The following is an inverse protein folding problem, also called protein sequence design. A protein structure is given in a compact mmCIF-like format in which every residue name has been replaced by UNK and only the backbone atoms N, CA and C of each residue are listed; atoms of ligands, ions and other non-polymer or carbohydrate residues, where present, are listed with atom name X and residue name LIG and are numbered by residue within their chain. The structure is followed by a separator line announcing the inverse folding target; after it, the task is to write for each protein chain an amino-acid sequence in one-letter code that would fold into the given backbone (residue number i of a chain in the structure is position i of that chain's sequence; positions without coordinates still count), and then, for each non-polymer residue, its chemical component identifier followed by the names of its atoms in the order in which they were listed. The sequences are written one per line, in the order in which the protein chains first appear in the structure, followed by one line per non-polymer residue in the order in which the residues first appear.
data_IF_007508408013
#
_entry.id   IF_007508408013
#
_cell.length_a   1.000
_cell.length_b   1.000
_cell.length_c   1.000
_cell.angle_alpha   90.00
_cell.angle_beta   90.00
_cell.angle_gamma   90.00
#
_symmetry.space_group_name_H-M   'P 1'
#
loop_
_entity.id
_entity.type
_entity.pdbx_description
1 polymer ?
#
# COMPACT_ATOMS: atom_id res chain seq x y z
N UNK A 1 48.87 0.28 37.91
CA UNK A 1 47.74 -0.43 37.56
C UNK A 1 46.03 -0.14 37.22
N UNK A 2 46.23 1.44 37.57
CA UNK A 2 45.00 2.29 36.94
C UNK A 2 45.29 2.29 35.16
N UNK A 3 45.98 2.45 34.58
CA UNK A 3 46.46 2.68 33.37
C UNK A 3 45.80 1.56 32.85
N UNK A 4 45.93 0.11 33.05
CA UNK A 4 45.34 -1.10 32.16
C UNK A 4 44.44 -1.24 32.75
N UNK A 5 43.51 -0.68 34.03
CA UNK A 5 41.83 -1.38 34.04
C UNK A 5 40.81 0.20 32.75
N UNK A 6 41.81 1.25 33.01
CA UNK A 6 41.26 2.67 32.18
C UNK A 6 40.95 1.85 30.25
N UNK A 7 42.31 1.24 30.14
CA UNK A 7 42.54 0.82 28.35
C UNK A 7 41.55 -0.66 28.04
N UNK A 8 41.67 -1.37 29.54
CA UNK A 8 40.46 -2.35 29.18
C UNK A 8 39.41 -1.97 29.16
N UNK A 9 38.74 -1.58 29.83
CA UNK A 9 37.89 -0.64 29.99
C UNK A 9 36.97 0.43 28.74
N UNK A 10 38.02 1.27 28.33
CA UNK A 10 37.61 1.61 27.16
C UNK A 10 37.42 0.94 25.16
N UNK A 11 38.07 -0.50 25.60
CA UNK A 11 38.41 -1.38 24.78
C UNK A 11 36.79 -2.26 24.74
N UNK A 12 37.00 -2.86 25.68
CA UNK A 12 35.41 -3.39 25.63
C UNK A 12 33.84 -2.19 25.54
N UNK A 13 34.39 -1.61 26.02
CA UNK A 13 33.34 -0.04 25.83
C UNK A 13 32.89 0.04 23.92
N UNK A 14 34.36 -0.05 23.36
CA UNK A 14 34.22 0.47 21.87
C UNK A 14 33.91 -0.84 21.48
N UNK A 15 34.02 -2.23 21.59
CA UNK A 15 33.84 -3.55 21.38
C UNK A 15 32.11 -3.29 21.70
N UNK A 16 31.55 -3.57 22.54
CA UNK A 16 30.06 -2.79 22.44
C UNK A 16 29.57 -2.31 21.57
N UNK A 17 30.15 -0.80 21.49
CA UNK A 17 29.90 0.18 20.92
C UNK A 17 29.60 -0.59 19.21
N UNK A 18 30.86 -1.21 18.71
CA UNK A 18 30.85 -1.72 17.36
C UNK A 18 29.57 -2.79 16.98
N UNK A 19 29.60 -3.94 18.09
CA UNK A 19 28.45 -5.09 18.35
C UNK A 19 27.23 -4.24 18.37
N UNK A 20 26.92 -3.07 18.57
CA UNK A 20 25.45 -2.34 18.42
C UNK A 20 25.07 -1.81 17.00
N UNK A 21 26.03 -1.50 16.46
CA UNK A 21 26.12 -0.53 15.22
C UNK A 21 25.48 -2.04 13.85
N UNK A 22 25.89 -3.13 14.26
CA UNK A 22 25.68 -3.97 13.69
C UNK A 22 24.33 -5.05 13.07
N UNK A 23 23.49 -4.44 13.77
CA UNK A 23 21.85 -5.07 13.74
C UNK A 23 20.87 -4.03 13.82
N UNK A 24 21.04 -3.22 12.76
CA UNK A 24 19.68 -2.23 11.72
C UNK A 24 18.92 -3.16 11.24
N UNK A 25 17.89 -3.09 12.05
CA UNK A 25 16.27 -3.34 11.32
C UNK A 25 16.31 -3.32 10.10
N UNK A 26 16.62 -2.06 9.34
CA UNK A 26 16.95 -1.87 7.89
C UNK A 26 17.94 -2.82 6.82
N UNK A 27 18.73 -3.00 7.53
CA UNK A 27 19.82 -4.20 6.39
C UNK A 27 18.71 -5.62 6.44
N UNK A 28 17.75 -6.56 7.92
CA UNK A 28 17.79 -7.09 7.41
C UNK A 28 16.37 -7.06 6.83
N UNK A 29 15.59 -5.90 6.75
CA UNK A 29 14.44 -5.93 5.68
C UNK A 29 14.80 -5.79 4.30
N UNK A 30 15.93 -4.99 3.99
CA UNK A 30 16.35 -5.01 2.89
C UNK A 30 16.85 -6.68 1.99
N UNK A 31 17.32 -7.12 2.77
CA UNK A 31 17.49 -8.84 2.82
C UNK A 31 16.41 -9.61 2.21
N UNK A 32 15.31 -9.25 3.37
CA UNK A 32 14.16 -9.82 3.29
C UNK A 32 13.32 -9.79 1.88
N UNK A 33 13.20 -8.40 1.74
CA UNK A 33 12.57 -7.77 0.53
C UNK A 33 13.43 -8.57 -0.89
N UNK A 34 14.66 -8.35 -0.53
CA UNK A 34 15.12 -8.91 -1.77
C UNK A 34 15.35 -10.95 -2.34
N UNK A 35 14.95 -11.22 -1.38
CA UNK A 35 14.69 -13.01 -1.07
C UNK A 35 13.10 -12.90 -1.77
N UNK A 36 11.88 -11.76 -1.13
CA UNK A 36 11.11 -11.98 -1.50
C UNK A 36 10.70 -11.52 -3.23
N UNK A 37 11.50 -10.45 -3.64
CA UNK A 37 11.32 -10.42 -5.13
C UNK A 37 12.14 -11.32 -5.66
N UNK A 38 12.97 -11.93 -5.30
CA UNK A 38 13.79 -13.04 -6.38
C UNK A 38 12.66 -14.17 -6.41
N UNK A 39 11.87 -14.70 -5.31
CA UNK A 39 10.72 -15.57 -5.23
C UNK A 39 9.32 -15.11 -6.29
N UNK A 40 8.95 -13.86 -6.10
CA UNK A 40 8.00 -13.74 -6.97
C UNK A 40 8.47 -13.62 -8.38
N UNK A 41 9.42 -13.14 -8.62
CA UNK A 41 9.88 -12.83 -10.03
C UNK A 41 10.34 -14.68 -10.87
N UNK A 42 10.63 -15.24 -10.19
CA UNK A 42 10.89 -16.62 -10.35
C UNK A 42 9.25 -17.31 -10.46
N UNK A 43 8.45 -17.05 -9.64
CA UNK A 43 7.11 -17.42 -9.69
C UNK A 43 6.32 -17.24 -10.96
N UNK A 44 6.21 -15.73 -11.33
CA UNK A 44 5.67 -15.30 -12.23
C UNK A 44 6.27 -15.85 -13.64
N UNK A 45 7.44 -15.97 -13.51
CA UNK A 45 8.10 -16.61 -15.05
C UNK A 45 7.24 -18.41 -15.05
N UNK A 46 7.36 -18.77 -13.90
CA UNK A 46 6.48 -20.50 -13.90
C UNK A 46 5.27 -20.38 -13.64
N UNK A 47 3.98 -19.24 -14.32
CA UNK A 47 2.78 -19.27 -14.27
C UNK A 47 2.54 -18.40 -15.97
N UNK A 48 3.75 -18.36 -16.75
CA UNK A 48 3.89 -17.70 -18.01
C UNK A 48 3.49 -16.21 -18.19
N UNK A 49 3.49 -15.20 -16.57
CA UNK A 49 3.42 -14.12 -16.98
C UNK A 49 4.88 -13.23 -17.00
N UNK A 50 4.35 -12.26 -17.92
CA UNK A 50 6.13 -11.67 -17.95
C UNK A 50 6.96 -11.00 -17.08
N UNK A 51 7.49 -10.36 -16.85
CA UNK A 51 8.64 -9.64 -15.84
C UNK A 51 8.32 -8.40 -15.73
N UNK A 52 6.51 -8.63 -14.35
CA UNK A 52 6.46 -6.68 -14.22
C UNK A 52 7.66 -6.56 -13.21
N UNK A 53 7.48 -5.20 -13.31
CA UNK A 53 8.25 -4.37 -11.92
C UNK A 53 7.58 -4.42 -10.93
N UNK A 54 7.84 -5.54 -10.26
CA UNK A 54 7.17 -5.65 -8.17
C UNK A 54 7.51 -4.87 -7.55
N UNK A 55 7.01 -3.97 -6.82
CA UNK A 55 8.15 -3.18 -5.56
C UNK A 55 6.52 -3.16 -4.74
N UNK A 56 6.76 -3.31 -3.34
CA UNK A 56 6.09 -3.07 -2.48
C UNK A 56 5.76 -1.42 -1.98
N UNK A 57 6.92 -0.94 -2.43
CA UNK A 57 6.96 0.68 -1.64
C UNK A 57 5.89 1.34 -2.16
N UNK A 58 5.48 1.92 -1.23
CA UNK A 58 4.34 3.06 -1.99
C UNK A 58 5.47 4.50 -2.61
N UNK A 59 4.81 4.44 -3.70
CA UNK A 59 5.46 6.31 -4.36
C UNK A 59 5.48 6.77 -3.16
N UNK A 60 6.71 7.87 -2.87
CA UNK A 60 6.78 8.52 -2.05
C UNK A 60 6.01 10.38 -2.02
N UNK A 61 5.26 9.96 -2.88
CA UNK A 61 3.97 11.39 -2.89
C UNK A 61 2.85 10.75 -3.04
N UNK A 62 2.05 11.17 -2.21
CA UNK A 62 0.27 10.34 -1.88
C UNK A 62 -0.44 11.37 -3.32
N UNK A 63 -1.20 10.47 -3.85
CA UNK A 63 -2.10 11.11 -5.32
C UNK A 63 -2.35 12.70 -4.91
N UNK A 64 -3.06 13.14 -3.68
CA UNK A 64 -3.52 14.42 -3.64
C UNK A 64 -2.42 15.50 -3.91
N UNK A 65 -1.01 15.16 -3.20
CA UNK A 65 -0.14 16.23 -3.73
C UNK A 65 0.51 16.03 -5.26
N UNK A 66 0.70 14.32 -5.74
CA UNK A 66 0.37 15.08 -7.34
C UNK A 66 -0.73 15.74 -7.97
N UNK A 67 -1.94 15.38 -7.70
CA UNK A 67 -2.71 15.97 -8.21
C UNK A 67 -2.54 17.53 -8.41
N UNK A 68 -2.35 18.32 -6.99
CA UNK A 68 -2.15 19.45 -6.53
C UNK A 68 -0.53 20.07 -7.48
N UNK A 69 0.69 19.21 -7.62
CA UNK A 69 1.24 19.75 -8.19
C UNK A 69 0.72 19.57 -9.91
N UNK A 70 0.40 19.07 -10.15
CA UNK A 70 -0.37 18.87 -11.70
C UNK A 70 -0.84 19.86 -11.82
N UNK A 71 -1.80 20.52 -10.99
CA UNK A 71 -2.58 21.55 -11.14
C UNK A 71 -2.06 22.63 -11.08
N UNK A 72 -1.26 22.59 -10.61
CA UNK A 72 0.16 24.13 -10.51
C UNK A 72 0.83 24.05 -11.91
N UNK A 73 1.01 22.56 -12.23
CA UNK A 73 1.97 22.97 -13.55
C UNK A 73 1.01 23.33 -14.66
N UNK A 74 -0.69 22.81 -14.60
CA UNK A 74 -1.23 23.85 -15.77
C UNK A 74 -1.71 24.80 -15.68
N UNK A 75 -1.27 25.83 -14.84
CA UNK A 75 -0.81 27.88 -15.11
C UNK A 75 -2.52 27.83 -14.57
N UNK A 76 -2.85 27.59 -13.73
CA UNK A 76 -4.06 28.24 -13.37
C UNK A 76 -4.18 29.70 -12.09
N UNK A 77 -2.56 29.80 -11.90
CA UNK A 77 -2.55 30.45 -11.15
C UNK A 77 -2.48 32.61 -12.12
N UNK A 78 -1.90 32.17 -13.40
CA UNK A 78 -2.29 33.55 -14.66
C UNK A 78 -3.40 33.57 -15.11
N UNK A 79 -4.23 32.86 -15.22
CA UNK A 79 -5.45 32.92 -15.67
C UNK A 79 -6.55 33.57 -14.77
N UNK A 80 -6.85 33.45 -13.79
CA UNK A 80 -7.05 33.69 -12.71
C UNK A 80 -6.95 35.52 -12.26
N UNK A 81 -5.89 36.45 -12.18
CA UNK A 81 -5.93 37.49 -12.04
C UNK A 81 -5.94 38.29 -13.42
N UNK A 82 -5.87 37.35 -14.37
CA UNK A 82 -5.95 37.99 -15.97
C UNK A 82 -7.50 38.16 -15.66
N UNK A 83 -8.19 37.30 -16.02
CA UNK A 83 -9.32 37.14 -15.85
C UNK A 83 -10.21 38.10 -14.46
N UNK A 84 -9.57 38.36 -13.58
CA UNK A 84 -10.22 39.27 -12.50
C UNK A 84 -10.32 40.11 -12.97
N UNK A 85 -9.27 40.80 -13.58
CA UNK A 85 -9.13 42.49 -13.83
C UNK A 85 -9.61 42.90 -15.32
N UNK A 86 -10.01 42.01 -16.12
CA UNK A 86 -11.15 41.82 -17.27
C UNK A 86 -12.14 41.90 -16.95
N UNK A 87 -13.06 40.86 -15.82
CA UNK A 87 -14.09 41.49 -14.97
C UNK A 87 -14.10 42.33 -14.49
N UNK A 88 -13.50 43.37 -14.06
CA UNK A 88 -12.98 44.86 -13.45
C UNK A 88 -13.43 45.81 -14.20
N UNK A 89 -13.53 45.43 -15.76
CA UNK A 89 -13.08 46.58 -16.81
C UNK A 89 -14.31 46.97 -17.33
N UNK A 90 -15.61 46.03 -18.10
CA UNK A 90 -16.62 45.58 -18.55
C UNK A 90 -17.65 46.27 -18.00
N UNK A 91 -17.58 47.69 -17.07
CA UNK A 91 -18.29 47.98 -16.42
C UNK A 91 -19.51 49.32 -17.09
N UNK A 92 -19.33 49.01 -18.41
CA UNK A 92 -19.70 49.90 -19.34
C UNK A 92 -20.73 49.62 -20.49
N UNK A 93 -21.97 49.72 -20.12
CA UNK A 93 -23.39 49.22 -20.81
C UNK A 93 -23.34 50.22 -22.00
N UNK A 94 -23.26 48.92 -23.10
CA UNK A 94 -23.52 49.17 -24.24
C UNK A 94 -24.33 48.49 -24.80
N UNK A 95 -25.68 48.79 -25.80
CA UNK A 95 -26.65 47.64 -26.13
C UNK A 95 -25.91 47.78 -27.64
N UNK A 96 -25.92 46.37 -27.93
CA UNK A 96 -25.80 45.94 -29.43
C UNK A 96 -25.95 44.57 -29.53
N UNK A 97 -27.05 43.85 -30.54
CA UNK A 97 -26.96 42.49 -30.56
C UNK A 97 -26.13 41.91 -31.36
N UNK A 98 -26.47 40.59 -31.29
CA UNK A 98 -25.73 39.66 -32.05
C UNK A 98 -24.34 38.86 -30.95
N UNK A 99 -24.48 38.54 -29.91
CA UNK A 99 -23.52 37.60 -29.30
C UNK A 99 -23.64 36.54 -29.66
N UNK A 100 -22.81 35.86 -30.48
CA UNK A 100 -22.35 34.58 -31.00
C UNK A 100 -22.22 33.69 -30.39
N UNK A 101 -22.78 32.80 -29.66
CA UNK A 101 -22.79 31.88 -28.07
C UNK A 101 -21.53 31.51 -27.27
N UNK A 102 -21.10 32.05 -26.61
CA UNK A 102 -20.49 31.74 -25.33
C UNK A 102 -21.87 30.83 -24.44
N UNK A 103 -20.96 29.85 -24.16
CA UNK A 103 -22.10 28.44 -23.55
C UNK A 103 -22.56 29.47 -22.39
N UNK A 104 -23.71 29.14 -21.89
CA UNK A 104 -23.81 30.05 -20.59
C UNK A 104 -24.05 29.45 -19.80
N UNK A 105 -22.94 30.09 -18.98
CA UNK A 105 -23.44 28.77 -17.62
C UNK A 105 -21.90 28.36 -17.27
N UNK A 106 -21.05 28.89 -17.61
CA UNK A 106 -19.34 28.24 -16.73
C UNK A 106 -19.33 29.56 -15.68
N UNK A 107 -19.59 29.11 -14.40
CA UNK A 107 -19.03 30.09 -13.34
C UNK A 107 -17.73 30.26 -13.44
N UNK A 108 -17.55 31.58 -13.04
CA UNK A 108 -16.14 32.16 -12.74
C UNK A 108 -15.45 30.88 -11.86
N UNK A 109 -15.90 30.33 -10.82
CA UNK A 109 -15.22 29.85 -9.99
C UNK A 109 -15.38 28.10 -10.66
N UNK A 110 -15.66 28.02 -11.34
CA UNK A 110 -15.66 26.56 -12.18
C UNK A 110 -14.12 26.05 -12.15
N UNK A 111 -13.69 24.70 -11.37
CA UNK A 111 -12.78 24.58 -11.20
C UNK A 111 -12.13 23.79 -12.63
N UNK A 112 -10.97 24.00 -12.90
CA UNK A 112 -9.98 23.42 -14.08
C UNK A 112 -10.70 22.21 -14.74
N UNK A 113 -11.36 21.99 -16.11
CA UNK A 113 -11.86 21.43 -16.79
C UNK A 113 -10.48 20.14 -16.87
N UNK A 114 -10.16 19.18 -16.17
CA UNK A 114 -9.41 18.17 -15.97
C UNK A 114 -10.17 17.19 -17.24
N UNK A 115 -9.61 17.07 -18.35
CA UNK A 115 -9.50 16.33 -19.68
C UNK A 115 -8.56 15.28 -19.47
N UNK A 116 -8.91 13.92 -18.67
CA UNK A 116 -8.38 12.51 -18.66
C UNK A 116 -8.68 11.57 -19.26
N UNK A 117 -7.56 11.33 -20.24
CA UNK A 117 -7.26 9.89 -20.73
C UNK A 117 -7.70 8.62 -19.91
N UNK A 118 -8.47 7.53 -20.62
CA UNK A 118 -8.73 6.15 -20.10
C UNK A 118 -7.45 5.85 -19.46
N UNK A 119 -6.31 5.98 -20.19
CA UNK A 119 -5.12 5.29 -19.30
C UNK A 119 -4.82 6.55 -18.39
N UNK A 120 -4.69 7.68 -18.05
CA UNK A 120 -4.64 8.39 -17.27
C UNK A 120 -5.35 8.42 -15.72
N UNK A 121 -6.72 7.09 -16.12
CA UNK A 121 -7.45 7.43 -15.07
C UNK A 121 -7.13 6.02 -14.59
N UNK A 122 -6.93 5.44 -15.49
CA UNK A 122 -6.45 3.47 -15.07
C UNK A 122 -5.22 3.09 -14.16
N UNK A 123 -4.04 4.66 -14.60
CA UNK A 123 -3.02 5.12 -13.88
C UNK A 123 -3.08 5.67 -12.32
N UNK A 124 -3.78 6.65 -12.21
CA UNK A 124 -4.45 6.92 -11.13
C UNK A 124 -4.67 6.31 -10.08
N UNK A 125 -5.75 5.14 -11.02
CA UNK A 125 -6.73 4.18 -10.26
C UNK A 125 -5.57 3.23 -9.44
N UNK A 126 -4.85 2.73 -10.44
CA UNK A 126 -3.90 1.78 -9.82
C UNK A 126 -2.86 1.81 -8.53
N UNK A 127 -3.05 3.50 -8.34
CA UNK A 127 -1.99 4.16 -7.36
C UNK A 127 -2.57 4.42 -6.33
N UNK A 128 -3.84 4.54 -6.57
CA UNK A 128 -4.96 4.95 -5.23
C UNK A 128 -5.55 3.62 -4.46
N UNK A 129 -6.22 2.89 -5.39
CA UNK A 129 -7.34 1.49 -5.17
C UNK A 129 -6.56 1.10 -4.31
N UNK A 130 -7.39 0.83 -2.75
CA UNK A 130 -6.57 -0.16 -1.83
C UNK A 130 -7.30 -1.58 -2.14
N UNK A 131 -8.04 -1.90 -2.79
CA UNK A 131 -8.43 -3.61 -3.33
C UNK A 131 -7.07 -3.59 -3.65
N UNK A 132 -6.34 -2.99 -5.60
CA UNK A 132 -5.20 -3.58 -5.61
C UNK A 132 -3.96 -3.44 -5.10
N UNK A 133 -3.79 -2.32 -3.95
CA UNK A 133 -2.61 -2.80 -2.95
C UNK A 133 -3.15 -3.53 -2.17
N UNK A 134 -4.25 -4.01 -1.40
CA UNK A 134 -4.41 -5.25 -0.71
C UNK A 134 -3.99 -6.11 -1.29
N UNK A 135 -4.30 -6.70 -2.65
CA UNK A 135 -3.82 -8.10 -3.42
C UNK A 135 -2.43 -8.50 -3.79
N UNK A 136 -1.79 -6.27 -3.96
CA UNK A 136 -0.48 -6.61 -4.03
C UNK A 136 0.59 -6.66 -2.73
N UNK A 137 -0.08 -6.40 -1.34
CA UNK A 137 0.08 -6.86 0.11
C UNK A 137 0.11 -8.13 -0.16
N UNK A 138 -0.74 -8.98 -0.51
CA UNK A 138 -0.81 -10.15 -0.12
C UNK A 138 0.02 -11.08 -0.75
N UNK A 139 0.08 -11.21 -2.04
CA UNK A 139 1.15 -11.44 -2.73
C UNK A 139 2.57 -11.42 -2.29
N UNK A 140 2.90 -10.50 -1.91
CA UNK A 140 4.17 -10.07 -1.11
C UNK A 140 4.53 -10.57 0.39
N UNK A 141 3.17 -10.69 1.07
CA UNK A 141 2.81 -11.68 2.20
C UNK A 141 3.48 -12.94 2.14
N UNK A 142 2.62 -13.45 1.18
CA UNK A 142 2.80 -15.05 1.10
C UNK A 142 4.01 -15.31 0.75
N UNK A 143 4.73 -14.38 -0.43
CA UNK A 143 5.87 -14.88 -0.50
C UNK A 143 6.96 -14.71 0.46
N UNK A 144 6.82 -13.92 1.44
CA UNK A 144 7.37 -14.22 2.90
C UNK A 144 7.36 -14.86 3.97
N UNK A 145 5.74 -15.58 3.84
CA UNK A 145 5.58 -17.22 4.50
C UNK A 145 6.06 -17.97 3.83
N UNK A 146 6.47 -17.92 2.30
CA UNK A 146 7.59 -19.18 2.06
C UNK A 146 9.03 -18.79 2.53
N UNK A 147 9.41 -17.58 2.60
CA UNK A 147 10.60 -17.37 2.59
C UNK A 147 10.82 -18.19 4.66
N UNK A 148 10.05 -17.66 5.11
CA UNK A 148 9.61 -18.21 6.28
C UNK A 148 10.23 -19.72 6.56
N UNK A 149 9.14 -20.66 5.90
CA UNK A 149 9.47 -22.21 5.80
C UNK A 149 10.25 -22.40 5.17
N UNK A 150 10.49 -22.23 4.33
CA UNK A 150 12.19 -22.35 3.74
C UNK A 150 13.15 -22.17 5.09
N UNK A 151 13.28 -21.20 5.44
CA UNK A 151 14.15 -20.62 6.69
C UNK A 151 14.43 -21.81 7.97
N UNK A 152 13.30 -22.74 7.95
CA UNK A 152 13.28 -23.92 9.00
C UNK A 152 13.79 -25.16 8.85
N UNK A 153 14.33 -24.94 7.34
CA UNK A 153 15.07 -26.33 6.60
C UNK A 153 16.24 -25.61 6.34
N UNK A 154 16.65 -24.38 6.63
CA UNK A 154 18.07 -23.54 6.82
C UNK A 154 18.63 -23.56 7.76
N UNK A 155 19.84 -23.56 7.77
CA UNK A 155 20.63 -23.46 9.60
C UNK A 155 20.21 -22.32 9.91
N UNK A 156 19.63 -22.36 11.08
CA UNK A 156 19.00 -21.29 12.25
C UNK A 156 20.08 -21.23 13.15
N UNK A 157 20.86 -19.57 13.05
CA UNK A 157 21.38 -19.31 14.44
C UNK A 157 20.82 -18.56 15.02
N UNK A 158 21.08 -18.66 16.48
CA UNK A 158 20.29 -17.78 17.48
C UNK A 158 21.52 -17.41 18.92
N UNK A 159 21.74 -16.23 18.92
CA UNK A 159 22.53 -15.94 19.73
C UNK A 159 21.60 -15.01 20.89
N UNK A 160 22.00 -15.60 22.49
CA UNK A 160 21.21 -14.69 23.70
C UNK A 160 22.35 -14.44 24.44
N UNK A 161 22.45 -13.21 25.27
CA UNK A 161 22.94 -12.93 26.51
C UNK A 161 22.07 -12.73 27.55
N UNK A 162 22.44 -13.34 28.22
CA UNK A 162 21.15 -12.94 29.37
C UNK A 162 22.24 -12.34 30.95
N UNK A 163 22.21 -11.14 31.39
CA UNK A 163 22.74 -10.83 32.58
C UNK A 163 21.72 -10.69 33.37
N UNK A 164 21.84 -10.76 34.99
CA UNK A 164 21.12 -11.07 35.46
C UNK A 164 21.94 -10.47 37.27
N UNK A 165 21.68 -9.35 38.07
CA UNK A 165 21.84 -9.03 38.68
C UNK A 165 21.39 -9.06 40.38
N UNK A 166 21.78 -9.64 41.36
CA UNK A 166 21.18 -9.84 42.45
C UNK A 166 21.61 -8.98 43.47
N UNK A 167 21.89 -8.67 44.97
CA UNK A 167 22.11 -7.81 45.79
C UNK A 167 23.18 -8.81 46.17
N UNK A 168 23.93 -9.64 46.26
CA UNK A 168 24.98 -10.63 46.06
C UNK A 168 25.89 -11.40 45.35
N UNK A 169 25.36 -11.25 43.91
CA UNK A 169 25.76 -12.32 43.06
C UNK A 169 25.15 -11.12 41.55
N UNK A 170 26.51 -11.34 40.39
CA UNK A 170 25.67 -11.14 39.45
C UNK A 170 25.85 -12.56 38.28
N UNK A 171 25.30 -12.93 37.69
CA UNK A 171 25.64 -14.30 36.50
C UNK A 171 25.09 -13.30 35.17
N UNK A 172 26.13 -13.54 33.94
CA UNK A 172 26.01 -13.40 33.00
C UNK A 172 25.87 -14.55 32.15
N UNK A 173 25.54 -15.05 31.49
CA UNK A 173 24.88 -16.16 30.49
C UNK A 173 24.83 -15.68 28.76
N UNK A 174 26.30 -16.25 28.52
CA UNK A 174 26.01 -16.37 26.64
C UNK A 174 25.73 -17.37 26.12
N UNK A 175 24.79 -17.51 25.32
CA UNK A 175 24.19 -19.13 24.91
C UNK A 175 24.32 -18.62 23.18
N UNK A 176 24.55 -20.03 22.77
CA UNK A 176 24.48 -19.79 20.84
C UNK A 176 23.77 -21.24 20.42
N UNK A 177 22.93 -20.98 19.69
CA UNK A 177 21.97 -22.00 19.60
C UNK A 177 22.09 -22.34 17.62
N UNK A 178 22.21 -23.49 17.27
CA UNK A 178 22.34 -23.95 15.91
C UNK A 178 21.12 -24.38 15.96
N UNK A 179 19.93 -24.40 14.72
CA UNK A 179 19.47 -25.48 14.26
C UNK A 179 18.77 -25.65 13.00
N UNK A 180 18.35 -27.05 12.82
CA UNK A 180 18.04 -27.05 11.57
C UNK A 180 17.20 -28.28 11.56
N UNK A 181 15.90 -28.24 10.50
CA UNK A 181 15.05 -29.58 10.60
C UNK A 181 15.51 -30.24 8.68
N UNK A 182 16.36 -31.67 8.74
CA UNK A 182 15.83 -32.07 8.15
C UNK A 182 15.52 -32.53 7.07
N UNK A 183 15.37 -32.74 5.76
CA UNK A 183 14.04 -33.61 5.21
C UNK A 183 13.46 -34.86 5.58
N UNK A 184 13.69 -35.55 6.32
CA UNK A 184 13.75 -36.73 6.74
C UNK A 184 12.34 -36.27 8.19
N UNK A 185 12.52 -35.31 8.40
CA UNK A 185 12.11 -34.78 10.02
C UNK A 185 12.79 -34.74 11.45
N UNK A 186 14.14 -35.39 10.96
CA UNK A 186 15.06 -35.29 11.94
C UNK A 186 15.66 -33.72 12.42
N UNK A 187 15.01 -33.47 13.75
CA UNK A 187 15.73 -32.22 13.92
C UNK A 187 17.26 -32.15 14.41
N UNK A 188 18.66 -31.33 14.13
CA UNK A 188 19.71 -31.18 14.96
C UNK A 188 19.64 -30.18 15.51
N UNK A 189 20.00 -29.83 16.28
CA UNK A 189 19.97 -28.39 17.73
C UNK A 189 21.33 -28.66 18.12
N UNK A 190 22.69 -27.57 17.99
CA UNK A 190 23.69 -27.48 18.68
C UNK A 190 23.84 -26.65 19.23
N UNK A 191 23.60 -26.38 20.86
CA UNK A 191 23.96 -25.07 21.79
C UNK A 191 25.73 -25.27 22.08
N UNK A 192 25.32 -24.34 22.58
CA UNK A 192 27.23 -23.60 22.91
C UNK A 192 26.98 -22.50 24.13
N UNK A 193 26.90 -22.85 25.19
CA UNK A 193 27.05 -21.99 25.94
C UNK A 193 27.81 -21.60 26.93
N UNK A 194 28.27 -20.41 27.65
CA UNK A 194 29.25 -19.72 28.52
C UNK A 194 28.27 -19.66 29.93
N UNK A 195 28.74 -19.44 30.76
CA UNK A 195 27.51 -18.81 32.29
C UNK A 195 28.81 -18.27 32.97
N UNK A 196 29.20 -17.22 33.54
CA UNK A 196 29.53 -16.34 34.27
C UNK A 196 28.48 -16.19 35.58
N UNK A 197 29.63 -16.66 36.68
CA UNK A 197 28.25 -16.10 38.10
C UNK A 197 29.82 -15.62 39.04
N UNK A 198 29.52 -14.25 39.42
CA UNK A 198 30.40 -13.67 40.43
C UNK A 198 29.66 -13.73 41.70
N UNK A 199 30.13 -13.76 42.82
CA UNK A 199 29.73 -13.62 44.11
C UNK A 199 30.70 -12.45 44.51
N UNK A 200 29.34 -11.11 44.65
CA UNK A 200 30.19 -10.02 45.35
C UNK A 200 30.14 -9.94 46.55
N UNK A 201 29.33 -10.65 48.10
CA UNK A 201 29.46 -10.75 49.18
C UNK A 201 30.57 -12.08 50.10
N UNK A 202 31.71 -11.72 50.51
CA UNK A 202 32.23 -12.71 51.06
C UNK A 202 32.85 -14.41 50.81
N UNK A 203 34.61 -14.49 50.26
CA UNK A 203 35.63 -14.89 49.67
C UNK A 203 34.43 -15.69 48.95
N UNK A 204 33.41 -15.42 48.07
CA UNK A 204 32.99 -16.99 46.67
C UNK A 204 33.73 -17.10 45.65
N UNK A 205 33.88 -18.27 45.41
CA UNK A 205 34.83 -18.34 44.20
C UNK A 205 34.23 -18.16 43.12
N UNK A 206 34.13 -17.85 42.07
CA UNK A 206 34.04 -16.89 40.63
C UNK A 206 33.79 -18.27 39.72
N UNK A 207 32.37 -18.90 39.70
CA UNK A 207 32.67 -19.62 38.83
C UNK A 207 32.18 -19.91 37.24
N UNK A 208 33.20 -20.35 36.52
CA UNK A 208 33.11 -20.60 34.90
C UNK A 208 32.02 -21.95 34.72
N UNK A 209 31.40 -21.90 34.01
CA UNK A 209 30.67 -23.39 33.28
C UNK A 209 30.05 -22.91 31.77
N UNK A 210 30.82 -23.62 31.02
CA UNK A 210 30.73 -23.59 29.65
C UNK A 210 30.11 -25.01 29.56
N UNK A 211 28.87 -24.81 28.29
CA UNK A 211 27.92 -26.25 27.82
C UNK A 211 28.22 -26.30 26.56
N UNK A 212 28.22 -27.45 25.79
CA UNK A 212 28.33 -27.84 24.50
C UNK A 212 27.60 -29.05 24.30
N UNK A 213 26.24 -29.09 23.83
CA UNK A 213 25.18 -30.04 23.74
C UNK A 213 24.71 -30.64 22.37
N UNK A 214 24.85 -31.19 22.06
CA UNK A 214 24.14 -31.76 20.47
C UNK A 214 23.36 -32.93 20.91
N UNK A 215 21.98 -32.49 20.31
CA UNK A 215 20.77 -32.73 20.77
C UNK A 215 19.92 -33.14 18.97
N UNK A 216 20.10 -34.56 19.03
CA UNK A 216 20.03 -34.97 17.82
C UNK A 216 18.61 -35.87 17.72
N UNK A 217 16.95 -34.92 17.03
CA UNK A 217 15.63 -35.99 17.42
C UNK A 217 15.50 -36.11 16.87
N UNK A 218 14.90 -38.08 15.63
CA UNK A 218 14.60 -38.23 15.31
C UNK A 218 12.92 -39.16 15.56
N UNK A 219 12.11 -38.45 14.95
CA UNK A 219 10.66 -39.28 14.64
C UNK A 219 11.00 -40.41 13.67
N UNK A 220 10.60 -41.95 14.84
CA UNK A 220 10.20 -43.08 13.49
C UNK A 220 9.12 -43.54 13.29
N UNK A 221 7.87 -43.06 13.27
CA UNK A 221 6.67 -43.71 13.02
C UNK A 221 5.82 -42.25 12.64
N UNK A 222 5.01 -41.64 13.41
CA UNK A 222 4.21 -40.72 13.22
C UNK A 222 5.03 -39.34 12.46
N UNK A 223 4.73 -38.67 11.56
CA UNK A 223 5.27 -37.22 11.13
C UNK A 223 7.14 -37.59 10.77
N UNK A 224 7.61 -39.06 10.60
CA UNK A 224 8.75 -39.49 9.82
C UNK A 224 8.92 -39.42 8.58
N UNK A 225 9.20 -38.41 7.47
CA UNK A 225 9.34 -39.21 6.13
C UNK A 225 9.09 -37.73 5.08
N UNK A 226 9.77 -37.57 4.04
CA UNK A 226 9.94 -36.34 3.26
C UNK A 226 8.96 -35.73 2.64
N UNK A 227 7.63 -36.63 2.38
CA UNK A 227 6.80 -36.25 1.77
C UNK A 227 5.84 -35.27 3.07
N UNK A 228 5.96 -35.84 4.23
CA UNK A 228 5.05 -35.23 5.54
C UNK A 228 5.59 -34.12 5.92
N UNK A 229 6.96 -34.45 5.73
CA UNK A 229 7.89 -33.48 6.72
C UNK A 229 8.06 -31.95 5.50
N UNK A 230 7.99 -31.89 4.44
CA UNK A 230 8.34 -30.94 2.96
C UNK A 230 6.59 -30.68 2.57
N UNK A 231 5.75 -30.80 3.20
CA UNK A 231 4.24 -30.89 3.07
C UNK A 231 4.08 -29.25 3.45
N UNK A 232 3.93 -28.64 3.99
CA UNK A 232 3.96 -27.23 4.46
C UNK A 232 5.06 -26.09 3.47
N UNK A 233 6.11 -26.42 3.23
CA UNK A 233 6.67 -26.23 2.09
C UNK A 233 6.26 -25.92 0.92
N UNK A 234 5.58 -26.97 0.54
CA UNK A 234 5.43 -27.28 -1.25
C UNK A 234 3.70 -26.71 -0.85
N UNK A 235 2.91 -26.63 0.19
CA UNK A 235 1.76 -25.80 0.11
C UNK A 235 1.81 -24.20 0.20
N UNK A 236 3.32 -23.57 0.79
CA UNK A 236 3.68 -22.73 1.00
C UNK A 236 3.63 -22.20 -0.40
N UNK A 237 4.66 -22.71 -1.18
CA UNK A 237 4.87 -22.38 -2.56
C UNK A 237 3.36 -22.56 -3.62
N UNK A 238 2.63 -23.34 -3.47
CA UNK A 238 1.34 -23.26 -4.63
C UNK A 238 0.69 -22.05 -3.90
N UNK A 239 0.41 -21.64 -2.07
CA UNK A 239 -0.10 -20.34 -2.05
C UNK A 239 0.57 -19.62 -2.89
N UNK A 240 1.80 -18.95 -2.28
CA UNK A 240 2.54 -17.85 -3.52
C UNK A 240 1.44 -17.86 -4.71
N UNK A 241 2.31 -19.31 -5.90
CA UNK A 241 1.47 -18.96 -6.72
C UNK A 241 -0.32 -19.23 -7.27
N UNK A 242 -0.78 -19.06 -6.32
CA UNK A 242 -2.49 -19.41 -6.28
C UNK A 242 -2.52 -17.36 -5.88
N UNK A 243 -1.78 -16.95 -4.97
CA UNK A 243 -2.50 -14.96 -4.96
C UNK A 243 -1.58 -14.50 -5.71
N UNK A 244 -0.42 -14.84 -6.91
CA UNK A 244 0.08 -14.06 -8.08
C UNK A 244 -0.90 -14.29 -9.23
N UNK A 245 -2.28 -15.49 -9.31
CA UNK A 245 -2.98 -15.76 -10.11
C UNK A 245 -4.42 -14.56 -9.23
N UNK A 246 -4.60 -14.36 -8.09
CA UNK A 246 -5.63 -13.77 -7.88
C UNK A 246 -5.03 -12.06 -7.88
N UNK A 247 -3.87 -11.83 -7.68
CA UNK A 247 -3.17 -10.64 -8.06
C UNK A 247 -3.72 -9.99 -9.76
N UNK A 248 -3.00 -10.63 -11.07
CA UNK A 248 -3.18 -10.85 -12.03
C UNK A 248 -4.71 -10.56 -12.62
N UNK A 249 -5.74 -11.33 -12.14
CA UNK A 249 -7.31 -11.04 -11.84
C UNK A 249 -7.67 -9.88 -11.54
N UNK A 250 -7.05 -9.38 -10.21
CA UNK A 250 -7.25 -7.84 -9.79
C UNK A 250 -6.84 -7.05 -10.50
N UNK A 251 -5.77 -7.02 -11.52
CA UNK A 251 -5.56 -5.75 -12.22
C UNK A 251 -6.40 -5.82 -13.02
N UNK A 252 -7.13 -7.19 -14.01
CA UNK A 252 -8.03 -7.01 -14.89
C UNK A 252 -9.38 -6.57 -14.41
N UNK A 253 -9.70 -6.83 -13.14
CA UNK A 253 -11.18 -6.23 -12.37
C UNK A 253 -10.89 -4.77 -13.01
N UNK A 254 -9.78 -4.24 -12.26
CA UNK A 254 -10.00 -2.66 -12.11
C UNK A 254 -10.01 -2.20 -13.20
N UNK A 255 -9.18 -2.12 -14.01
CA UNK A 255 -9.19 -1.87 -15.83
C UNK A 255 -10.47 -1.88 -16.20
N UNK A 256 -11.22 -3.00 -16.11
CA UNK A 256 -12.86 -3.22 -16.60
C UNK A 256 -13.38 -2.08 -15.61
N UNK A 257 -13.42 -1.75 -14.13
CA UNK A 257 -14.11 -1.22 -13.25
C UNK A 257 -13.68 -0.01 -13.60
N UNK A 258 -12.66 0.68 -13.35
CA UNK A 258 -12.51 1.89 -14.33
C UNK A 258 -13.03 2.46 -15.57
N UNK A 259 -13.22 1.70 -16.70
CA UNK A 259 -13.65 1.89 -17.93
C UNK A 259 -15.09 2.01 -17.86
N UNK A 260 -15.75 1.23 -16.59
CA UNK A 260 -17.32 0.91 -16.95
C UNK A 260 -17.47 2.46 -16.39
N UNK A 261 -16.72 3.06 -14.97
CA UNK A 261 -17.06 3.98 -14.25
C UNK A 261 -17.00 5.34 -15.38
N UNK A 262 -15.75 5.47 -16.07
CA UNK A 262 -15.58 6.69 -16.60
C UNK A 262 -17.14 6.26 -18.24
N UNK A 263 -17.34 5.40 -18.49
CA UNK A 263 -18.47 5.57 -19.70
C UNK A 263 -19.70 5.87 -18.37
N UNK A 264 -19.98 5.08 -17.74
CA UNK A 264 -21.23 5.78 -17.02
C UNK A 264 -21.37 7.55 -16.57
N UNK A 265 -20.18 8.11 -16.31
CA UNK A 265 -19.65 9.36 -16.08
C UNK A 265 -20.19 9.93 -17.54
N UNK A 266 -19.46 9.78 -18.95
CA UNK A 266 -19.80 10.27 -20.24
C UNK A 266 -21.17 10.38 -20.23
N UNK A 267 -22.10 9.32 -20.02
CA UNK A 267 -23.63 8.53 -20.29
C UNK A 267 -24.06 9.60 -19.26
N UNK A 268 -23.80 10.06 -18.45
CA UNK A 268 -24.37 11.15 -17.49
C UNK A 268 -24.30 12.68 -17.86
N UNK A 269 -23.37 12.59 -18.40
CA UNK A 269 -22.88 14.12 -18.78
C UNK A 269 -23.44 14.38 -20.06
N UNK A 270 -24.16 13.08 -21.15
CA UNK A 270 -24.66 13.61 -22.04
C UNK A 270 -26.49 13.86 -21.77
N UNK A 271 -26.72 13.16 -20.50
CA UNK A 271 -27.93 12.81 -20.18
C UNK A 271 -28.40 14.19 -19.79
N UNK A 272 -27.60 14.98 -18.96
CA UNK A 272 -27.21 16.04 -18.50
C UNK A 272 -27.52 17.47 -19.36
N UNK A 273 -26.57 17.00 -20.40
CA UNK A 273 -26.65 18.12 -21.80
C UNK A 273 -28.14 17.90 -22.84
N UNK A 274 -28.87 16.84 -22.42
CA UNK A 274 -29.72 16.87 -23.41
C UNK A 274 -31.11 16.96 -22.63
N UNK A 275 -31.05 17.01 -20.89
CA UNK A 275 -32.20 17.84 -20.42
C UNK A 275 -32.01 18.84 -20.50
N UNK A 276 -30.96 19.47 -20.43
CA UNK A 276 -30.28 21.26 -20.52
C UNK A 276 -31.13 21.96 -21.93
N UNK A 277 -30.45 21.20 -22.95
CA UNK A 277 -31.04 21.10 -24.41
C UNK A 277 -32.57 21.21 -23.95
N UNK A 278 -33.33 20.33 -23.42
CA UNK A 278 -34.86 20.23 -23.38
C UNK A 278 -35.08 21.03 -22.93
N UNK A 279 -34.56 21.78 -21.59
CA UNK A 279 -35.41 22.78 -21.06
C UNK A 279 -35.22 24.41 -21.24
N UNK A 280 -34.20 24.70 -22.69
CA UNK A 280 -33.53 25.65 -23.25
C UNK A 280 -34.06 25.99 -24.50
N UNK A 281 -35.14 24.53 -25.34
CA UNK A 281 -35.70 24.70 -26.31
C UNK A 281 -36.83 25.82 -25.96
N UNK A 282 -37.40 26.73 -27.22
CA UNK A 282 -37.67 27.63 -26.79
C UNK A 282 -39.37 27.07 -26.97
N UNK A 283 -39.46 26.44 -27.89
CA UNK A 283 -40.92 25.31 -27.76
C UNK A 283 -41.71 25.11 -25.82
N UNK A 284 -40.66 24.32 -25.30
CA UNK A 284 -40.53 24.43 -24.09
C UNK A 284 -40.98 25.65 -23.27
N UNK A 285 -39.89 26.82 -23.37
CA UNK A 285 -40.41 27.86 -22.57
C UNK A 285 -41.97 28.75 -23.01
N UNK A 286 -42.33 28.83 -24.32
CA UNK A 286 -43.24 29.14 -25.09
C UNK A 286 -44.75 28.21 -24.62
N UNK A 287 -44.24 27.20 -24.42
CA UNK A 287 -45.52 26.30 -24.20
C UNK A 287 -46.04 26.68 -22.33
N UNK A 288 -44.51 26.55 -21.36
CA UNK A 288 -45.19 26.69 -20.32
C UNK A 288 -45.76 28.17 -20.00
N UNK A 289 -45.10 29.22 -20.94
CA UNK A 289 -45.56 30.60 -20.93
C UNK A 289 -47.28 30.49 -21.32
N UNK A 290 -47.62 29.69 -23.05
CA UNK A 290 -49.21 29.73 -23.14
C UNK A 290 -49.82 29.20 -22.05
N UNK A 291 -49.42 27.90 -21.44
CA UNK A 291 -50.43 26.87 -20.16
C UNK A 291 -50.90 28.08 -19.17
N UNK A 292 -49.35 28.72 -18.92
CA UNK A 292 -50.29 29.80 -18.02
C UNK A 292 -50.81 30.89 -18.11
N UNK A 293 -50.79 31.58 -19.47
CA UNK A 293 -51.89 32.20 -20.19
C UNK A 293 -52.92 32.03 -20.13
N UNK A 294 -53.26 30.30 -20.62
CA UNK A 294 -54.68 30.45 -20.98
C UNK A 294 -55.63 29.64 -19.63
N UNK A 295 -54.64 29.25 -18.80
CA UNK A 295 -54.87 29.22 -16.93
C UNK A 295 -55.36 30.71 -16.38
N UNK A 296 -54.63 31.52 -16.70
CA UNK A 296 -55.07 32.86 -16.18
C UNK A 296 -56.39 33.87 -16.78
N UNK A 297 -56.73 33.08 -17.95
CA UNK A 297 -57.62 33.46 -19.07
C UNK A 297 -58.93 32.67 -18.18
N UNK A 298 -59.18 31.24 -17.55
CA UNK A 298 -60.11 30.37 -17.16
C UNK A 298 -60.63 29.52 -18.38
N UNK A 299 -59.69 29.42 -19.03
CA UNK A 299 -59.83 28.41 -20.00
C UNK A 299 -59.35 26.75 -20.06
N UNK A 300 -58.71 26.69 -19.24
CA UNK A 300 -58.76 25.60 -18.34
C UNK A 300 -58.76 25.76 -16.74
N UNK A 301 -58.97 24.07 -16.44
CA UNK A 301 -58.93 24.12 -15.15
C UNK A 301 -57.32 23.43 -14.47
N UNK A 302 -57.44 24.66 -13.26
CA UNK A 302 -56.13 25.10 -12.51
C UNK A 302 -55.47 23.59 -12.08
N UNK A 303 -55.97 21.98 -12.35
CA UNK A 303 -54.97 20.94 -11.89
C UNK A 303 -53.48 20.68 -13.01
N UNK A 304 -54.39 21.20 -14.17
CA UNK A 304 -53.11 20.90 -15.28
C UNK A 304 -51.85 21.56 -15.09
N UNK A 305 -52.07 23.32 -14.56
CA UNK A 305 -50.90 23.56 -14.75
C UNK A 305 -49.73 23.10 -13.09
N UNK A 306 -49.77 22.47 -12.78
CA UNK A 306 -49.61 21.31 -11.19
C UNK A 306 -48.96 20.10 -12.16
N UNK A 307 -49.75 19.41 -13.16
CA UNK A 307 -49.45 18.56 -13.94
C UNK A 307 -47.98 19.04 -14.98
N UNK A 308 -48.07 20.29 -15.37
CA UNK A 308 -46.76 20.45 -16.11
C UNK A 308 -45.70 20.97 -15.28
N UNK A 309 -46.15 21.65 -13.94
CA UNK A 309 -44.48 21.59 -12.71
C UNK A 309 -44.50 20.36 -12.47
N UNK A 310 -45.28 19.53 -12.30
CA UNK A 310 -44.86 18.34 -11.46
C UNK A 310 -43.88 17.31 -12.91
N UNK A 311 -43.91 17.67 -13.68
CA UNK A 311 -43.15 16.94 -15.06
C UNK A 311 -41.88 16.59 -14.07
N UNK A 312 -40.71 15.74 -14.23
CA UNK A 312 -39.86 15.40 -13.08
C UNK A 312 -38.87 15.05 -13.94
N UNK A 313 -37.61 16.56 -13.53
CA UNK A 313 -36.57 16.84 -14.87
C UNK A 313 -36.05 15.55 -15.08
#
# INVERSE_FOLDING_TARGET
MFFTHYVVLTTILAALLLALSGCSVEYYRKDADKEVYEIIDEKWKEVGFGTTSFSIEQPNRPLRERILERLTEFDIGGDIEQRLSAVMEDGKDEDSGDRKGSDPGVSPFAPPVLKLTLLQCIEIAAENSREYRTEKETVYLSALTLTLKRHVFGNRYTGSVKGSAGQRSATVGTNVVLSRVLASGTIIVLNIGATLLRVFTGGGDDTNRSLIDLTITQPLLRGAGRAIVLEPLTQAKRNVLYTIRSFERAKKELAVDITRNLYRILQKRDQVKNARTKHERPSCKSMTKWWVYATARGRLPGLSLLKTAALPV
#
